data_IF_091467602439
#
_entry.id   IF_091467602439
#
_cell.length_a   1.000
_cell.length_b   1.000
_cell.length_c   1.000
_cell.angle_alpha   90.00
_cell.angle_beta   90.00
_cell.angle_gamma   90.00
#
_symmetry.space_group_name_H-M   'P 1'
#
loop_
_entity.id
_entity.type
_entity.pdbx_description
1 polymer ?
#
# COMPACT_ATOMS: atom_id res chain seq x y z
N UNK A 1 33.14 -15.10 -7.16
CA UNK A 1 32.11 -14.85 -6.37
C UNK A 1 31.69 -13.08 -6.72
N UNK A 2 31.16 -12.62 -7.46
CA UNK A 2 30.67 -10.98 -7.28
C UNK A 2 29.89 -10.99 -5.86
N UNK A 3 30.47 -9.89 -4.86
CA UNK A 3 29.66 -9.06 -4.13
C UNK A 3 28.61 -8.28 -4.75
N UNK A 4 27.44 -8.95 -4.74
CA UNK A 4 26.52 -7.97 -4.83
C UNK A 4 26.81 -6.50 -4.19
N UNK A 5 26.58 -5.68 -4.33
CA UNK A 5 26.64 -4.39 -3.52
C UNK A 5 25.32 -4.16 -2.63
N UNK A 6 26.05 -4.26 -1.51
CA UNK A 6 25.00 -3.76 -0.21
C UNK A 6 24.29 -2.97 -0.48
N UNK A 7 23.05 -2.57 -0.84
CA UNK A 7 22.33 -1.71 -0.84
C UNK A 7 21.87 -1.33 0.52
N UNK A 8 22.50 -1.00 1.07
CA UNK A 8 21.75 -0.35 2.27
C UNK A 8 21.11 0.63 2.23
N UNK A 9 19.42 0.00 2.64
CA UNK A 9 18.88 1.23 2.66
C UNK A 9 19.07 2.23 3.82
N UNK A 10 18.94 3.81 3.67
CA UNK A 10 18.89 4.59 5.19
C UNK A 10 17.62 4.12 5.74
N UNK A 11 17.78 4.59 7.23
CA UNK A 11 16.02 4.39 7.61
C UNK A 11 15.24 5.59 7.25
N UNK A 12 15.86 6.57 6.77
CA UNK A 12 15.12 8.24 6.07
C UNK A 12 14.85 7.31 4.68
N UNK A 13 15.19 6.34 3.98
CA UNK A 13 14.93 5.81 2.35
C UNK A 13 13.46 4.98 2.87
N UNK A 14 13.98 4.13 4.09
CA UNK A 14 13.09 3.39 4.56
C UNK A 14 11.41 3.85 4.66
N UNK A 15 11.75 5.16 5.82
CA UNK A 15 10.57 5.99 6.06
C UNK A 15 9.50 7.10 4.71
N UNK A 16 10.52 7.51 3.54
CA UNK A 16 10.66 8.06 2.87
C UNK A 16 9.63 7.21 1.57
N UNK A 17 9.80 5.98 1.71
CA UNK A 17 9.13 4.67 0.53
C UNK A 17 7.69 4.11 1.60
N UNK A 18 7.99 3.95 2.63
CA UNK A 18 6.88 3.44 3.04
C UNK A 18 5.54 4.28 3.27
N UNK A 19 6.30 5.70 3.17
CA UNK A 19 4.89 6.90 3.47
C UNK A 19 4.68 7.38 1.62
N UNK A 20 5.66 7.34 0.93
CA UNK A 20 4.74 7.23 -0.08
C UNK A 20 3.75 5.67 -0.81
N UNK A 21 4.27 4.52 -0.36
CA UNK A 21 3.19 3.54 -0.28
C UNK A 21 1.96 3.60 0.21
N UNK A 22 2.34 4.24 1.49
CA UNK A 22 1.06 4.81 2.51
C UNK A 22 -0.40 5.50 1.64
N UNK A 23 0.85 6.81 1.03
CA UNK A 23 0.15 7.95 0.58
C UNK A 23 -0.72 7.29 -1.23
N UNK A 24 0.05 6.94 -1.38
CA UNK A 24 -0.57 6.03 -2.83
C UNK A 24 -1.59 5.00 -2.56
N UNK A 25 -1.98 4.12 -1.56
CA UNK A 25 -2.72 3.42 -0.59
C UNK A 25 -3.77 4.00 -0.53
N UNK A 26 -4.14 5.59 0.45
CA UNK A 26 -5.17 6.25 0.47
C UNK A 26 -5.08 7.12 -1.21
N UNK A 27 -4.56 7.36 -2.01
CA UNK A 27 -4.95 7.81 -3.09
C UNK A 27 -5.86 6.92 -4.22
N UNK A 28 -5.05 4.98 -4.07
CA UNK A 28 -6.23 4.18 -4.74
C UNK A 28 -7.61 4.43 -3.87
N UNK A 29 -7.77 4.24 -2.67
CA UNK A 29 -8.80 4.47 -1.75
C UNK A 29 -9.86 5.26 -1.94
N UNK A 30 -9.31 6.71 -2.17
CA UNK A 30 -9.95 7.78 -2.74
C UNK A 30 -11.17 7.40 -3.89
N UNK A 31 -9.95 7.66 -4.76
CA UNK A 31 -9.84 7.34 -6.84
C UNK A 31 -11.47 6.43 -6.88
N UNK A 32 -10.73 5.00 -5.74
CA UNK A 32 -11.98 4.28 -6.13
C UNK A 32 -13.21 4.57 -5.52
N UNK A 33 -13.98 5.00 -4.48
CA UNK A 33 -14.83 6.20 -3.55
C UNK A 33 -14.96 6.52 -4.89
N UNK A 34 -14.47 7.45 -5.69
CA UNK A 34 -15.20 8.60 -6.69
C UNK A 34 -15.59 8.22 -7.82
N UNK A 35 -15.32 6.41 -8.34
CA UNK A 35 -15.42 6.06 -9.34
C UNK A 35 -16.81 5.13 -9.07
N UNK A 36 -16.79 4.43 -7.78
CA UNK A 36 -18.02 3.91 -7.31
C UNK A 36 -19.09 4.95 -7.02
N UNK A 37 -18.93 6.35 -6.80
CA UNK A 37 -19.83 7.39 -6.53
C UNK A 37 -20.26 7.61 -7.83
N UNK A 38 -19.56 8.08 -8.98
CA UNK A 38 -19.48 8.17 -10.22
C UNK A 38 -20.73 7.44 -11.05
N UNK A 39 -20.31 5.90 -10.59
CA UNK A 39 -21.24 4.95 -11.40
C UNK A 39 -22.82 5.25 -11.27
N UNK A 40 -22.84 5.80 -10.92
CA UNK A 40 -24.54 6.32 -10.65
C UNK A 40 -25.62 6.56 -11.98
N UNK A 41 -24.89 6.39 -12.80
CA UNK A 41 -25.92 6.78 -14.36
C UNK A 41 -26.05 5.57 -14.92
N UNK A 42 -25.65 4.23 -14.75
CA UNK A 42 -25.38 2.90 -14.83
C UNK A 42 -27.08 2.93 -14.72
N UNK A 43 -27.82 2.76 -16.21
CA UNK A 43 -28.96 2.27 -15.79
C UNK A 43 -29.59 1.28 -14.78
N UNK A 44 -30.37 1.15 -14.05
CA UNK A 44 -31.10 0.48 -13.19
C UNK A 44 -30.97 -1.14 -14.04
N UNK A 45 -30.27 -1.91 -12.95
CA UNK A 45 -29.59 -3.35 -13.44
C UNK A 45 -31.28 -4.42 -13.71
N UNK A 46 -31.80 -4.76 -15.15
CA UNK A 46 -32.85 -5.12 -15.31
C UNK A 46 -32.43 -6.48 -14.75
N UNK A 47 -33.36 -7.07 -13.75
CA UNK A 47 -32.69 -8.34 -13.73
C UNK A 47 -33.46 -9.40 -14.69
N UNK A 48 -32.93 -10.11 -15.22
CA UNK A 48 -33.00 -10.45 -16.49
C UNK A 48 -32.66 -10.93 -17.76
N UNK A 49 -31.52 -9.94 -17.93
CA UNK A 49 -29.94 -9.38 -18.80
C UNK A 49 -28.69 -9.63 -18.37
N UNK A 50 -28.32 -11.01 -19.34
CA UNK A 50 -27.49 -11.70 -18.46
C UNK A 50 -26.20 -10.68 -18.70
N UNK A 51 -25.83 -9.93 -19.21
CA UNK A 51 -25.20 -8.60 -19.68
C UNK A 51 -24.82 -7.61 -18.17
N UNK A 52 -26.14 -7.34 -17.73
CA UNK A 52 -26.16 -6.77 -16.75
C UNK A 52 -25.77 -6.72 -15.57
N UNK A 53 -25.97 -8.24 -15.50
CA UNK A 53 -25.70 -9.12 -14.07
C UNK A 53 -23.65 -9.43 -14.21
N UNK A 54 -23.08 -9.60 -15.80
CA UNK A 54 -21.76 -9.68 -15.86
C UNK A 54 -21.26 -8.48 -15.46
N UNK A 55 -21.81 -7.01 -15.88
CA UNK A 55 -21.21 -5.68 -15.73
C UNK A 55 -21.86 -5.53 -13.88
N UNK A 56 -22.35 -5.75 -13.17
CA UNK A 56 -22.49 -5.59 -12.03
C UNK A 56 -21.38 -6.52 -11.10
N UNK A 57 -21.52 -8.45 -11.45
CA UNK A 57 -19.99 -8.76 -11.10
C UNK A 57 -18.97 -8.82 -10.91
N UNK A 58 -18.64 -7.49 -12.35
CA UNK A 58 -17.29 -6.94 -12.84
C UNK A 58 -17.06 -5.71 -11.75
N UNK A 59 -18.28 -5.00 -11.55
CA UNK A 59 -17.85 -3.85 -11.02
C UNK A 59 -17.33 -4.25 -9.52
N UNK A 60 -18.35 -5.50 -9.13
CA UNK A 60 -17.83 -5.58 -7.63
C UNK A 60 -16.16 -6.27 -7.68
N UNK A 61 -15.76 -7.10 -8.61
CA UNK A 61 -14.75 -7.46 -8.52
C UNK A 61 -13.59 -6.33 -8.66
N UNK A 62 -13.31 -6.24 -9.56
CA UNK A 62 -12.26 -4.64 -9.54
C UNK A 62 -12.14 -4.05 -7.98
N UNK A 63 -13.96 -3.38 -7.69
CA UNK A 63 -13.94 -2.87 -6.54
C UNK A 63 -12.88 -3.26 -5.11
N UNK A 64 -13.62 -4.97 -4.87
CA UNK A 64 -12.84 -5.67 -4.38
C UNK A 64 -11.63 -5.72 -4.27
N UNK A 65 -11.34 -5.91 -5.61
CA UNK A 65 -9.41 -6.17 -6.25
C UNK A 65 -8.58 -5.10 -5.62
N UNK A 66 -9.11 -4.14 -5.95
CA UNK A 66 -8.49 -2.61 -6.01
C UNK A 66 -8.36 -2.51 -4.42
N UNK A 67 -9.59 -2.80 -3.28
CA UNK A 67 -9.26 -2.57 -1.99
C UNK A 67 -8.38 -3.30 -1.31
N UNK A 68 -8.16 -4.57 -2.02
CA UNK A 68 -7.00 -5.58 -1.28
C UNK A 68 -5.57 -4.90 -2.02
N UNK A 69 -5.85 -4.32 -2.61
CA UNK A 69 -4.11 -4.28 -3.12
C UNK A 69 -3.88 -2.91 -2.13
N UNK A 70 -5.24 -1.98 -2.61
CA UNK A 70 -4.79 -0.55 -1.66
C UNK A 70 -4.14 -1.16 -0.35
N UNK A 71 -4.62 -2.15 0.90
CA UNK A 71 -4.35 -2.41 1.66
C UNK A 71 -3.25 -3.18 1.85
N UNK A 72 -2.86 -4.11 1.26
CA UNK A 72 -1.33 -4.70 1.04
C UNK A 72 -0.54 -3.76 0.93
N UNK A 73 -0.49 -2.39 -0.22
CA UNK A 73 0.58 -1.83 -0.39
C UNK A 73 0.58 -0.67 1.04
N UNK A 74 -0.49 -0.17 2.05
CA UNK A 74 -0.25 0.09 3.27
C UNK A 74 0.40 -0.58 4.36
N UNK A 75 -0.08 -2.12 4.40
CA UNK A 75 1.04 -2.57 5.22
C UNK A 75 2.15 -2.54 4.67
N UNK A 76 2.13 -3.11 3.48
CA UNK A 76 3.87 -2.96 3.28
C UNK A 76 4.68 -1.99 3.30
N UNK A 77 4.11 -0.25 3.36
CA UNK A 77 4.54 0.55 3.65
C UNK A 77 5.22 0.67 5.56
N UNK A 78 4.03 -0.01 6.25
CA UNK A 78 4.02 0.33 7.64
C UNK A 78 5.17 -0.64 8.17
N UNK A 79 4.86 -1.87 7.20
CA UNK A 79 6.09 -2.94 7.79
C UNK A 79 7.54 -2.03 7.42
N UNK A 80 7.75 -1.04 6.07
CA UNK A 80 9.64 -0.32 6.03
C UNK A 80 9.50 0.92 6.99
N UNK A 81 8.68 1.21 7.81
CA UNK A 81 8.32 2.79 8.65
C UNK A 81 8.97 1.79 10.13
N UNK A 82 8.04 0.66 9.93
CA UNK A 82 8.76 -0.45 11.24
C UNK A 82 10.07 -0.72 10.85
N UNK A 83 10.60 -0.79 9.98
CA UNK A 83 11.62 -1.78 9.97
C UNK A 83 12.68 -0.67 10.14
N UNK A 84 12.76 0.59 9.55
CA UNK A 84 13.75 2.21 9.73
C UNK A 84 13.63 2.08 10.95
N UNK A 85 12.58 2.48 12.02
CA UNK A 85 12.92 2.29 13.39
C UNK A 85 13.64 1.42 13.85
N UNK A 86 12.94 0.47 13.80
CA UNK A 86 13.86 -0.61 14.40
C UNK A 86 15.60 -0.93 13.87
N UNK A 87 16.05 -0.13 12.85
CA UNK A 87 17.39 0.15 12.26
C UNK A 87 18.13 1.08 12.86
N UNK A 88 17.11 2.36 13.23
CA UNK A 88 17.55 3.37 13.81
C UNK A 88 17.85 2.77 15.20
N UNK A 89 16.70 2.42 16.18
CA UNK A 89 16.87 2.26 17.66
C UNK A 89 18.60 1.24 17.74
N UNK A 90 18.62 0.42 17.04
CA UNK A 90 19.29 -0.49 16.83
C UNK A 90 20.84 -0.12 16.52
N UNK A 91 20.76 1.04 16.00
CA UNK A 91 22.06 1.61 15.78
C UNK A 91 22.51 2.70 17.12
N UNK A 92 21.36 3.23 17.69
CA UNK A 92 21.19 4.24 18.70
C UNK A 92 22.06 3.06 19.87
N UNK A 93 20.99 1.87 20.35
CA UNK A 93 21.78 1.35 21.05
C UNK A 93 23.37 0.50 20.89
N UNK A 94 23.58 0.04 19.93
CA UNK A 94 25.07 0.22 19.54
C UNK A 94 26.00 1.40 19.29
N UNK A 95 25.47 2.24 19.44
CA UNK A 95 26.58 3.54 19.97
C UNK A 95 26.81 4.10 21.13
N UNK A 96 25.82 3.76 21.96
CA UNK A 96 25.11 3.92 23.41
C UNK A 96 26.36 2.55 24.21
N UNK A 97 26.58 1.75 23.33
CA UNK A 97 27.40 0.84 24.48
C UNK A 97 29.17 0.70 23.99
N UNK A 98 29.27 1.72 23.09
CA UNK A 98 30.70 1.97 22.78
C UNK A 98 31.30 3.31 23.65
N UNK A 99 30.42 4.17 23.97
CA UNK A 99 30.67 5.23 24.95
C UNK A 99 31.13 4.90 26.23
N UNK A 100 30.19 3.42 26.84
CA UNK A 100 30.13 3.59 28.14
C UNK A 100 31.42 2.32 28.33
N UNK A 101 32.59 2.84 27.80
CA UNK A 101 33.92 2.10 27.74
C UNK A 101 35.48 2.61 27.97
#
# INVERSE_FOLDING_TARGET
MEQQPLVVASPETLTKVGRAMDETAHGLKRDLVTLTSGSGTSEPVTPGFAASVALDECEKSWDTTLRAEAAQLAARGDDLVLNAKTYFETEIANVGKFVAR
#
